data_IF_540621954162
#
_entry.id   IF_540621954162
#
_cell.length_a   1.000
_cell.length_b   1.000
_cell.length_c   1.000
_cell.angle_alpha   90.00
_cell.angle_beta   90.00
_cell.angle_gamma   90.00
#
_symmetry.space_group_name_H-M   'P 1'
#
loop_
_entity.id
_entity.type
_entity.pdbx_description
1 polymer ?
#
# COMPACT_ATOMS: atom_id res chain seq x y z
N UNK A 1 -18.59 41.08 -13.37
CA UNK A 1 -18.15 40.17 -12.78
C UNK A 1 -19.10 39.04 -11.89
N UNK A 2 -19.31 38.27 -12.52
CA UNK A 2 -20.41 36.80 -11.57
C UNK A 2 -19.66 36.02 -11.15
N UNK A 3 -19.09 35.90 -9.13
CA UNK A 3 -18.78 35.01 -8.46
C UNK A 3 -19.55 33.97 -8.52
N UNK A 4 -18.93 33.00 -9.79
CA UNK A 4 -18.99 31.35 -8.85
C UNK A 4 -18.61 31.10 -7.83
N UNK A 5 -19.03 30.72 -7.07
CA UNK A 5 -19.04 30.23 -5.90
C UNK A 5 -19.61 28.93 -5.77
N UNK A 6 -18.44 28.09 -6.18
CA UNK A 6 -18.61 26.42 -6.08
C UNK A 6 -18.78 26.07 -4.98
N UNK A 7 -19.53 26.15 -3.85
CA UNK A 7 -20.46 25.78 -2.88
C UNK A 7 -20.50 24.37 -3.21
N UNK A 8 -19.34 23.67 -2.82
CA UNK A 8 -19.28 22.09 -2.83
C UNK A 8 -20.52 21.58 -1.70
N UNK A 9 -21.75 21.35 -2.32
CA UNK A 9 -22.72 20.67 -1.60
C UNK A 9 -22.32 19.52 -0.95
N UNK A 10 -21.90 19.36 0.37
CA UNK A 10 -21.52 18.46 1.05
C UNK A 10 -22.94 17.32 1.72
N UNK A 11 -22.98 16.43 0.36
CA UNK A 11 -24.81 15.58 0.42
C UNK A 11 -24.48 15.29 2.12
N UNK A 12 -25.53 16.05 2.74
CA UNK A 12 -26.03 14.95 3.85
C UNK A 12 -26.98 14.14 3.57
N UNK A 13 -26.11 12.60 2.84
CA UNK A 13 -26.64 11.87 2.37
C UNK A 13 -27.22 11.42 3.56
N UNK A 14 -28.77 11.25 3.73
CA UNK A 14 -29.32 10.12 4.62
C UNK A 14 -29.79 8.76 4.05
N UNK A 15 -28.92 7.95 4.45
CA UNK A 15 -28.89 6.04 3.96
C UNK A 15 -30.34 6.26 4.70
N UNK A 16 -31.15 4.90 3.67
CA UNK A 16 -32.12 4.74 4.32
C UNK A 16 -31.70 3.00 4.69
N UNK A 17 -32.11 2.34 5.40
CA UNK A 17 -32.19 1.30 5.77
C UNK A 17 -31.77 0.35 4.79
N UNK A 18 -32.45 0.01 3.70
CA UNK A 18 -32.60 -0.13 2.32
C UNK A 18 -30.62 -0.08 1.55
N UNK A 19 -31.12 1.50 1.68
CA UNK A 19 -29.57 1.68 0.67
C UNK A 19 -28.40 1.48 1.63
N UNK A 20 -28.47 1.26 3.06
CA UNK A 20 -27.13 1.08 3.76
C UNK A 20 -26.84 -0.38 3.42
N UNK A 21 -28.28 -1.25 3.72
CA UNK A 21 -27.46 -2.89 3.28
C UNK A 21 -27.22 -2.91 1.90
N UNK A 22 -27.66 -2.31 1.09
CA UNK A 22 -27.29 -2.63 -0.83
C UNK A 22 -25.24 -2.20 -0.60
N UNK A 23 -25.15 -0.95 -0.27
CA UNK A 23 -23.92 -0.36 -0.16
C UNK A 23 -23.13 -1.59 0.60
N UNK A 24 -23.46 -2.21 2.10
CA UNK A 24 -22.95 -2.97 2.47
C UNK A 24 -22.39 -4.52 1.88
N UNK A 25 -23.78 -4.51 1.25
CA UNK A 25 -23.45 -6.17 0.43
C UNK A 25 -22.19 -5.51 -0.97
N UNK A 26 -22.63 -4.73 -1.62
CA UNK A 26 -21.83 -4.39 -2.53
C UNK A 26 -20.14 -3.74 -1.97
N UNK A 27 -19.78 -3.63 -0.79
CA UNK A 27 -18.23 -3.23 -0.34
C UNK A 27 -17.91 -4.69 0.23
N UNK A 28 -18.53 -5.61 0.40
CA UNK A 28 -18.54 -6.95 1.05
C UNK A 28 -18.06 -8.00 -0.22
N UNK A 29 -19.12 -8.02 -1.37
CA UNK A 29 -18.33 -8.58 -2.31
C UNK A 29 -17.01 -7.96 -3.32
N UNK A 30 -16.88 -6.95 -2.97
CA UNK A 30 -16.19 -5.98 -3.54
C UNK A 30 -14.60 -6.07 -3.00
N UNK A 31 -14.70 -6.62 -1.42
CA UNK A 31 -13.77 -6.87 -0.68
C UNK A 31 -13.53 -8.12 -1.08
N UNK A 32 -14.28 -9.13 -1.34
CA UNK A 32 -13.90 -10.83 -1.84
C UNK A 32 -13.19 -10.68 -2.72
N UNK A 33 -13.43 -9.87 -4.03
CA UNK A 33 -13.00 -9.96 -5.30
C UNK A 33 -11.38 -9.16 -5.39
N UNK A 34 -11.28 -8.21 -4.21
CA UNK A 34 -10.08 -7.34 -3.98
C UNK A 34 -9.19 -8.61 -3.73
N UNK A 35 -8.98 -9.02 -2.62
CA UNK A 35 -9.23 -10.06 -2.08
C UNK A 35 -8.13 -10.96 -2.60
N UNK A 36 -8.70 -11.65 -3.58
CA UNK A 36 -8.90 -12.81 -4.54
C UNK A 36 -7.82 -12.32 -6.08
N UNK A 37 -7.88 -10.78 -6.19
CA UNK A 37 -7.40 -9.95 -7.10
C UNK A 37 -5.85 -9.86 -6.65
N UNK A 38 -5.98 -9.44 -5.52
CA UNK A 38 -4.44 -9.37 -4.84
C UNK A 38 -3.72 -10.40 -4.72
N UNK A 39 -4.56 -11.73 -4.28
CA UNK A 39 -3.95 -12.70 -3.99
C UNK A 39 -3.13 -14.19 -4.88
N UNK A 40 -3.77 -13.75 -6.11
CA UNK A 40 -3.73 -13.83 -7.56
C UNK A 40 -2.21 -12.85 -8.01
N UNK A 41 -2.33 -11.74 -7.61
CA UNK A 41 -1.04 -10.79 -8.24
C UNK A 41 -0.04 -11.09 -7.37
N UNK A 42 -0.12 -11.79 -6.22
CA UNK A 42 0.72 -12.07 -5.13
C UNK A 42 1.45 -13.33 -6.11
N UNK A 43 0.55 -14.15 -6.12
CA UNK A 43 0.89 -15.49 -6.72
C UNK A 43 2.21 -15.45 -8.06
N UNK A 44 1.48 -14.50 -8.76
CA UNK A 44 2.14 -13.71 -10.01
C UNK A 44 3.51 -13.50 -9.78
N UNK A 45 3.71 -12.19 -9.04
CA UNK A 45 4.89 -11.86 -8.62
C UNK A 45 5.29 -12.71 -7.90
N UNK A 46 5.33 -13.73 -7.06
CA UNK A 46 6.23 -14.52 -6.49
C UNK A 46 6.92 -15.59 -7.80
N UNK A 47 6.41 -15.56 -8.88
CA UNK A 47 7.13 -16.35 -10.07
C UNK A 47 7.84 -15.54 -10.88
N UNK A 48 7.40 -14.44 -10.76
CA UNK A 48 8.11 -13.09 -11.50
C UNK A 48 9.53 -12.49 -11.05
N UNK A 49 9.03 -12.59 -9.72
CA UNK A 49 10.10 -11.54 -8.98
C UNK A 49 11.34 -12.85 -8.29
N UNK A 50 12.62 -12.48 -7.82
CA UNK A 50 13.15 -13.02 -7.13
C UNK A 50 12.66 -12.73 -5.28
N UNK A 51 12.97 -13.86 -4.87
CA UNK A 51 12.69 -13.79 -3.21
C UNK A 51 13.85 -13.02 -2.29
N UNK A 52 13.64 -12.42 -1.27
CA UNK A 52 14.93 -12.29 -0.74
C UNK A 52 15.48 -13.52 0.33
N UNK A 53 16.71 -13.48 -0.33
CA UNK A 53 17.85 -14.67 -0.24
C UNK A 53 18.64 -13.93 -0.17
N UNK A 54 19.93 -15.07 -0.02
CA UNK A 54 21.41 -14.40 0.26
C UNK A 54 21.95 -14.42 -0.67
N UNK A 55 21.20 -15.14 -2.10
CA UNK A 55 21.67 -14.96 -3.47
C UNK A 55 21.26 -13.52 -4.17
N UNK A 56 20.19 -13.14 -4.09
CA UNK A 56 19.50 -11.65 -4.35
C UNK A 56 20.36 -10.39 -3.43
N UNK A 57 20.84 -10.95 -2.27
CA UNK A 57 21.74 -9.97 -1.27
C UNK A 57 23.34 -9.51 -2.04
N UNK A 58 23.42 -10.98 -2.93
CA UNK A 58 24.92 -10.86 -3.38
C UNK A 58 24.61 -10.11 -5.25
N UNK A 59 23.68 -9.97 -5.21
CA UNK A 59 23.56 -8.92 -6.52
C UNK A 59 24.00 -7.06 -6.75
N UNK A 60 24.30 -7.18 -7.68
CA UNK A 60 24.73 -5.77 -7.42
C UNK A 60 23.62 -4.52 -7.20
N UNK A 61 23.56 -3.60 -6.42
CA UNK A 61 23.04 -2.12 -6.00
C UNK A 61 21.92 -1.84 -7.40
N UNK A 62 22.25 -1.61 -8.35
CA UNK A 62 21.39 -1.72 -9.66
C UNK A 62 20.31 -2.51 -10.10
N UNK A 63 20.58 -4.19 -9.97
CA UNK A 63 19.90 -5.01 -9.65
C UNK A 63 19.09 -4.85 -8.92
N UNK A 64 19.18 -5.05 -7.65
CA UNK A 64 18.24 -4.88 -6.44
C UNK A 64 17.41 -3.21 -6.52
N UNK A 65 17.73 -2.21 -6.92
CA UNK A 65 16.80 -1.37 -7.05
C UNK A 65 16.32 -1.59 -8.32
N UNK A 66 16.64 -1.97 -9.27
CA UNK A 66 15.57 -2.38 -10.82
C UNK A 66 14.42 -3.33 -10.59
N UNK A 67 14.78 -4.46 -9.22
CA UNK A 67 14.36 -5.68 -8.74
C UNK A 67 12.95 -4.64 -8.56
N UNK A 68 13.17 -4.08 -7.34
CA UNK A 68 12.20 -3.69 -6.18
C UNK A 68 11.24 -2.72 -7.30
N UNK A 69 12.07 -1.82 -8.19
CA UNK A 69 11.29 -0.40 -8.72
C UNK A 69 10.48 -1.54 -9.65
N UNK A 70 10.79 -2.32 -10.32
CA UNK A 70 9.55 -3.05 -11.49
C UNK A 70 8.43 -3.59 -10.45
N UNK A 71 8.68 -4.47 -9.33
CA UNK A 71 8.14 -4.75 -8.58
C UNK A 71 7.03 -4.29 -8.08
N UNK A 72 7.41 -3.37 -8.01
CA UNK A 72 6.46 -1.91 -7.16
C UNK A 72 5.94 -1.29 -8.93
N UNK A 73 6.30 -1.44 -9.68
CA UNK A 73 5.55 -0.41 -10.47
C UNK A 73 4.65 -1.38 -11.75
N UNK A 74 4.98 -2.80 -11.15
CA UNK A 74 3.98 -3.71 -11.88
C UNK A 74 2.70 -3.71 -10.90
N UNK A 75 3.11 -3.79 -9.93
CA UNK A 75 1.72 -3.74 -8.64
C UNK A 75 1.26 -2.48 -8.82
N UNK A 76 1.35 -1.10 -8.75
CA UNK A 76 0.88 -0.63 -9.42
C UNK A 76 0.15 0.06 -10.45
N UNK A 77 0.65 -0.70 -11.49
CA UNK A 77 -0.13 -0.89 -13.06
C UNK A 77 -1.06 -1.67 -12.90
N UNK A 78 -0.97 -2.83 -12.75
CA UNK A 78 -2.23 -3.93 -12.01
C UNK A 78 -3.05 -3.44 -10.78
N UNK A 79 -2.70 -2.35 -10.41
CA UNK A 79 -3.65 -1.69 -9.13
C UNK A 79 -4.71 -1.09 -10.26
N UNK A 80 -3.89 -0.16 -10.66
CA UNK A 80 -4.55 0.59 -11.22
C UNK A 80 -5.93 0.31 -12.14
N UNK A 81 -5.41 -0.82 -12.89
CA UNK A 81 -5.78 -1.66 -13.94
C UNK A 81 -7.56 -1.75 -13.61
N UNK A 82 -7.20 -2.89 -12.33
CA UNK A 82 -8.04 -3.43 -11.44
C UNK A 82 -9.02 -2.95 -10.96
N UNK A 83 -9.02 -1.41 -10.49
CA UNK A 83 -9.67 -0.89 -10.17
C UNK A 83 -10.48 0.16 -11.18
N UNK A 84 -9.86 0.79 -11.90
CA UNK A 84 -10.33 1.02 -13.56
C UNK A 84 -11.64 -0.13 -13.79
N UNK A 85 -11.36 -1.22 -14.28
CA UNK A 85 -12.57 -1.85 -14.50
C UNK A 85 -13.77 -2.43 -13.81
N UNK A 86 -12.81 -2.23 -12.60
CA UNK A 86 -13.92 -2.42 -11.44
C UNK A 86 -15.02 -1.43 -11.37
N UNK A 87 -14.32 0.01 -11.12
CA UNK A 87 -15.29 1.21 -11.26
C UNK A 87 -15.84 1.54 -12.63
N UNK A 88 -15.66 0.90 -13.82
CA UNK A 88 -16.09 1.35 -14.92
C UNK A 88 -17.55 -0.20 -14.90
N UNK A 89 -17.66 -0.91 -14.17
CA UNK A 89 -18.26 -2.06 -13.80
C UNK A 89 -19.42 -1.07 -13.23
N UNK A 90 -20.60 -1.62 -14.09
CA UNK A 90 -22.13 -1.67 -13.14
C UNK A 90 -22.04 -1.91 -11.62
N UNK A 91 -22.48 -1.40 -10.81
CA UNK A 91 -22.42 -1.91 -8.96
C UNK A 91 -22.83 -3.20 -9.61
N UNK A 92 -22.65 -4.36 -9.04
CA UNK A 92 -23.50 -5.67 -9.05
C UNK A 92 -24.51 -5.51 -8.43
N UNK A 93 -24.98 -4.98 -7.09
CA UNK A 93 -26.38 -4.14 -6.65
C UNK A 93 -26.59 -2.95 -6.54
N UNK A 94 -27.81 -2.29 -7.52
CA UNK A 94 -28.28 -1.35 -7.94
C UNK A 94 -28.20 -0.45 -6.86
N UNK A 95 -27.29 0.79 -6.88
CA UNK A 95 -27.50 1.69 -5.66
C UNK A 95 -28.06 3.05 -6.11
N UNK A 96 -28.05 4.33 -5.61
CA UNK A 96 -28.77 5.84 -5.94
C UNK A 96 -27.62 6.19 -6.13
N UNK A 97 -27.65 7.02 -7.69
CA UNK A 97 -26.45 7.99 -8.34
C UNK A 97 -25.34 8.27 -7.50
N UNK A 98 -25.48 8.61 -5.91
CA UNK A 98 -25.06 9.54 -4.84
C UNK A 98 -24.19 8.42 -4.00
N UNK A 99 -24.58 7.34 -4.62
CA UNK A 99 -23.90 5.94 -2.87
C UNK A 99 -23.21 5.18 -4.26
N UNK A 100 -23.05 5.18 -5.54
CA UNK A 100 -22.26 4.34 -6.17
C UNK A 100 -20.87 5.09 -6.19
N UNK A 101 -20.16 6.33 -6.42
CA UNK A 101 -19.40 7.20 -6.50
C UNK A 101 -18.65 6.87 -4.93
N UNK A 102 -19.56 6.88 -3.66
CA UNK A 102 -18.86 6.74 -2.67
C UNK A 102 -18.57 4.93 -2.23
N UNK A 103 -19.34 4.31 -2.85
CA UNK A 103 -18.47 3.05 -2.75
C UNK A 103 -17.48 2.09 -3.67
N UNK A 104 -17.50 3.28 -4.58
CA UNK A 104 -16.43 2.83 -5.46
C UNK A 104 -15.17 3.46 -4.96
N UNK A 105 -14.90 5.04 -4.37
CA UNK A 105 -13.70 5.29 -3.88
C UNK A 105 -13.24 4.47 -2.56
N UNK A 106 -14.49 4.28 -2.00
CA UNK A 106 -14.29 3.76 -0.50
C UNK A 106 -13.37 2.19 -0.64
N UNK A 107 -13.89 1.52 -1.88
CA UNK A 107 -13.60 0.21 -2.12
C UNK A 107 -12.13 0.42 -2.81
N UNK A 108 -11.69 0.88 -3.36
CA UNK A 108 -10.80 1.31 -4.39
C UNK A 108 -9.63 1.66 -3.01
N UNK A 109 -10.05 2.11 -2.35
CA UNK A 109 -8.98 2.71 -1.02
C UNK A 109 -8.95 1.34 0.14
N UNK A 110 -9.81 0.43 -0.25
CA UNK A 110 -9.58 -0.29 0.98
C UNK A 110 -8.55 -1.31 0.34
N UNK A 111 -8.87 -1.76 -1.11
CA UNK A 111 -7.71 -2.57 -1.98
C UNK A 111 -6.42 -2.10 -2.14
N UNK A 112 -6.35 -0.33 -2.43
CA UNK A 112 -4.62 -0.03 -1.88
C UNK A 112 -4.04 -0.34 -0.70
N UNK A 113 -5.31 -0.30 0.79
CA UNK A 113 -4.76 -0.59 1.75
C UNK A 113 -3.88 -2.62 1.85
N UNK A 114 -5.00 -3.32 1.26
CA UNK A 114 -5.13 -4.29 1.36
C UNK A 114 -3.76 -5.23 0.25
N UNK A 115 -3.71 -4.36 -0.80
CA UNK A 115 -2.34 -4.86 -1.62
C UNK A 115 -0.97 -4.41 -0.72
N UNK A 116 -1.11 -3.44 0.19
CA UNK A 116 0.30 -3.01 0.97
C UNK A 116 -0.18 -4.33 1.97
N UNK A 117 -0.97 -4.97 2.57
CA UNK A 117 -0.63 -5.98 3.59
C UNK A 117 0.08 -7.20 2.87
N UNK A 118 -0.74 -7.65 1.86
CA UNK A 118 -0.30 -8.51 0.39
C UNK A 118 1.07 -8.90 0.47
N UNK A 119 1.29 -7.78 0.01
CA UNK A 119 2.82 -7.85 -0.39
C UNK A 119 4.24 -7.96 0.68
N UNK A 120 3.59 -7.43 2.10
CA UNK A 120 4.40 -7.10 3.26
C UNK A 120 5.55 -7.96 3.44
N UNK A 121 5.66 -9.34 3.18
CA UNK A 121 6.57 -10.17 3.48
C UNK A 121 7.88 -10.28 3.05
N UNK A 122 8.02 -10.76 2.09
CA UNK A 122 9.72 -10.45 1.05
C UNK A 122 10.05 -9.16 0.94
N UNK A 123 8.74 -8.29 0.53
CA UNK A 123 8.78 -6.84 -0.10
C UNK A 123 9.48 -5.88 1.08
N UNK A 124 8.78 -5.96 2.17
CA UNK A 124 9.56 -5.51 3.29
C UNK A 124 11.01 -5.61 3.80
N UNK A 125 11.49 -7.11 3.52
CA UNK A 125 13.08 -7.59 3.91
C UNK A 125 13.18 -7.23 2.54
N UNK A 126 13.10 -6.92 1.46
CA UNK A 126 14.28 -5.61 0.45
C UNK A 126 14.34 -4.65 0.49
N UNK A 127 13.29 -3.83 1.26
CA UNK A 127 13.23 -2.48 1.37
C UNK A 127 14.26 -2.20 2.26
N UNK A 128 13.85 -3.18 3.39
CA UNK A 128 14.64 -2.85 4.86
C UNK A 128 16.32 -2.71 4.64
N UNK A 129 16.43 -3.87 3.54
CA UNK A 129 17.89 -4.14 3.71
C UNK A 129 18.66 -2.86 2.22
N UNK A 130 17.63 -2.00 1.64
CA UNK A 130 17.96 -1.34 0.75
C UNK A 130 18.26 -0.08 1.54
N UNK A 131 17.51 0.10 2.38
CA UNK A 131 17.10 1.40 3.57
C UNK A 131 18.47 1.30 4.04
N UNK A 132 19.25 0.13 4.62
CA UNK A 132 19.73 0.07 5.24
C UNK A 132 21.19 0.05 4.54
N UNK A 133 21.76 -0.26 3.79
CA UNK A 133 23.07 0.21 2.79
C UNK A 133 23.21 1.03 2.50
N UNK A 134 21.54 2.20 2.28
CA UNK A 134 21.98 3.15 1.62
C UNK A 134 21.94 4.75 2.54
N UNK A 135 21.33 4.52 3.95
CA UNK A 135 20.68 5.42 4.59
C UNK A 135 21.38 5.01 6.36
N UNK A 136 22.06 3.75 6.54
CA UNK A 136 21.99 3.31 7.80
C UNK A 136 23.61 4.52 8.20
N UNK A 137 24.13 4.68 7.21
CA UNK A 137 25.57 5.55 7.58
C UNK A 137 25.30 6.98 8.18
N UNK A 138 23.55 7.33 7.32
CA UNK A 138 23.32 8.58 7.74
C UNK A 138 22.31 8.77 9.21
N UNK A 139 21.57 7.50 8.91
CA UNK A 139 20.53 7.69 10.54
C UNK A 139 21.32 7.16 11.63
N UNK A 140 22.33 6.33 11.35
CA UNK A 140 23.37 6.26 12.95
C UNK A 140 23.91 6.91 14.14
N UNK A 141 24.15 8.27 12.87
CA UNK A 141 24.88 9.43 13.26
C UNK A 141 23.94 10.34 13.92
N UNK A 142 22.47 10.05 13.37
CA UNK A 142 21.90 11.29 13.63
C UNK A 142 20.63 10.66 15.08
N UNK A 143 20.27 9.50 14.93
CA UNK A 143 19.20 8.37 15.04
C UNK A 143 19.49 7.43 16.41
N UNK A 144 19.71 7.57 17.75
CA UNK A 144 20.05 5.94 18.47
C UNK A 144 19.46 5.04 17.88
N UNK A 145 20.09 3.85 17.80
CA UNK A 145 19.40 2.57 17.66
C UNK A 145 18.97 1.32 18.43
N UNK A 146 19.09 1.81 19.82
CA UNK A 146 18.43 1.05 20.85
C UNK A 146 17.44 1.90 21.61
N UNK A 147 16.49 1.52 22.18
CA UNK A 147 14.92 1.90 23.08
C UNK A 147 14.24 2.49 22.44
N UNK A 148 13.29 3.11 22.90
CA UNK A 148 11.85 3.18 23.23
C UNK A 148 11.90 5.25 23.52
N UNK A 149 11.14 5.75 22.75
CA UNK A 149 10.65 6.90 22.76
C UNK A 149 9.67 7.01 23.81
N UNK A 150 8.69 5.99 24.07
CA UNK A 150 7.57 5.77 24.70
C UNK A 150 8.06 5.88 26.50
N UNK A 151 9.50 4.98 26.90
CA UNK A 151 9.65 4.86 27.90
C UNK A 151 11.36 5.48 28.20
N UNK A 152 11.75 6.98 27.29
CA UNK A 152 12.50 7.13 27.33
C UNK A 152 13.73 6.56 27.11
N UNK A 153 14.03 5.23 26.93
CA UNK A 153 15.15 4.75 26.93
C UNK A 153 15.89 4.59 25.58
N UNK A 154 15.81 5.52 24.73
CA UNK A 154 16.75 6.08 23.49
C UNK A 154 17.70 5.88 23.42
N UNK A 155 18.94 5.41 23.19
CA UNK A 155 20.21 5.08 23.46
C UNK A 155 20.85 5.05 21.87
N UNK A 156 22.06 5.33 21.71
CA UNK A 156 23.20 5.07 20.93
C UNK A 156 23.93 4.01 21.09
N UNK A 157 23.97 3.03 20.37
CA UNK A 157 24.18 1.53 20.70
C UNK A 157 26.19 1.47 20.91
N UNK A 158 26.21 0.80 21.05
CA UNK A 158 28.46 0.46 21.46
C UNK A 158 28.53 0.56 20.04
N UNK A 159 28.13 0.06 18.89
CA UNK A 159 28.59 0.41 17.41
C UNK A 159 28.40 1.34 16.75
N UNK A 160 27.26 1.73 16.82
CA UNK A 160 27.45 3.21 16.97
C UNK A 160 28.56 4.33 17.18
N UNK A 161 28.75 4.13 18.84
CA UNK A 161 29.69 4.98 19.38
C UNK A 161 31.07 4.35 18.98
N UNK A 162 31.25 3.11 18.76
CA UNK A 162 32.75 2.72 18.13
C UNK A 162 33.00 3.11 17.02
N UNK A 163 32.02 3.98 16.66
CA UNK A 163 32.72 4.42 14.71
C UNK A 163 32.82 3.31 13.74
N UNK A 164 31.72 2.22 14.14
CA UNK A 164 31.93 0.34 13.45
C UNK A 164 30.82 0.78 12.12
N UNK A 165 30.19 1.82 12.27
CA UNK A 165 29.13 1.76 10.39
C UNK A 165 29.93 2.61 9.87
N UNK A 166 30.94 3.41 9.76
CA UNK A 166 31.20 3.77 8.55
C UNK A 166 32.23 3.08 7.97
#
# INVERSE_FOLDING_TARGET
MAKHAYAYNIHSIHLSTGDSMRVTANIAIFSVLYALAGGFLSFVLYYLFDTYDPEWESKGLTHQLLDVGLEIAVIGLVAFWLVYFINVSTPIIPVRKGLEDFVDSYTSGLFFMFAIFIFLEGFTSKLKYLFNHMLASHFDVIFPADGSIIDGSLRYSNEQKAGKYT
#
